data_IF_610094468401
#
_entry.id   IF_610094468401
#
_cell.length_a   1.000
_cell.length_b   1.000
_cell.length_c   1.000
_cell.angle_alpha   90.00
_cell.angle_beta   90.00
_cell.angle_gamma   90.00
#
_symmetry.space_group_name_H-M   'P 1'
#
loop_
_entity.id
_entity.type
_entity.pdbx_description
1 polymer ?
#
# COMPACT_ATOMS: atom_id res chain seq x y z
N UNK A 1 11.40 -16.41 -19.79
CA UNK A 1 12.07 -15.63 -19.05
C UNK A 1 11.86 -14.29 -18.89
N UNK A 2 11.09 -13.92 -18.13
CA UNK A 2 10.73 -12.61 -17.73
C UNK A 2 11.25 -11.67 -17.23
N UNK A 3 11.80 -10.48 -17.08
CA UNK A 3 13.01 -9.90 -15.94
C UNK A 3 12.99 -8.36 -16.36
N UNK A 4 12.44 -7.40 -15.61
CA UNK A 4 12.35 -7.58 -13.75
C UNK A 4 10.76 -8.15 -13.60
N UNK A 5 11.41 -9.34 -12.61
CA UNK A 5 10.09 -9.64 -11.64
C UNK A 5 9.28 -8.74 -10.69
N UNK A 6 8.42 -8.17 -10.96
CA UNK A 6 7.68 -6.91 -10.28
C UNK A 6 6.60 -8.00 -8.51
N UNK A 7 6.26 -9.03 -9.16
CA UNK A 7 5.80 -10.19 -8.32
C UNK A 7 4.59 -8.86 -7.11
N UNK A 8 3.28 -8.32 -7.71
CA UNK A 8 2.50 -7.94 -6.55
C UNK A 8 1.79 -8.52 -6.31
N UNK A 9 1.23 -8.13 -4.98
CA UNK A 9 0.35 -9.03 -4.42
C UNK A 9 -1.06 -8.68 -4.06
N UNK A 10 -1.57 -7.67 -3.33
CA UNK A 10 -3.07 -7.22 -3.75
C UNK A 10 -3.00 -5.69 -4.11
N UNK A 11 -4.06 -5.32 -4.95
CA UNK A 11 -3.95 -4.01 -5.17
C UNK A 11 -6.18 -3.47 -4.14
N UNK A 12 -5.76 -2.94 -3.65
CA UNK A 12 -6.89 -2.02 -3.01
C UNK A 12 -6.88 -0.39 -3.24
N UNK A 13 -8.54 -0.09 -3.81
CA UNK A 13 -8.99 1.38 -3.76
C UNK A 13 -8.87 2.06 -2.37
N UNK A 14 -7.83 2.79 -2.07
CA UNK A 14 -8.50 3.81 -0.91
C UNK A 14 -9.61 4.57 -0.78
N UNK A 15 -10.73 4.92 -0.17
CA UNK A 15 -11.73 5.15 0.09
C UNK A 15 -11.61 5.79 1.31
N UNK A 16 -11.33 7.26 1.68
CA UNK A 16 -11.47 7.84 2.99
C UNK A 16 -10.81 9.25 3.52
N UNK A 17 -11.45 9.75 4.48
CA UNK A 17 -11.50 11.60 4.49
C UNK A 17 -10.94 11.63 5.68
N UNK A 18 -11.06 9.99 6.78
CA UNK A 18 -9.97 10.50 8.30
C UNK A 18 -8.63 10.49 8.35
N UNK A 19 -7.87 9.49 8.56
CA UNK A 19 -6.41 9.00 8.69
C UNK A 19 -5.87 9.88 7.61
N UNK A 20 -5.63 9.56 5.59
CA UNK A 20 -5.25 9.82 5.24
C UNK A 20 -6.25 10.51 3.87
N UNK A 21 -6.77 11.73 4.34
CA UNK A 21 -7.64 12.31 3.06
C UNK A 21 -6.93 12.60 1.48
N UNK A 22 -5.96 12.85 1.86
CA UNK A 22 -5.32 12.92 0.74
C UNK A 22 -4.42 11.86 -0.17
N UNK A 23 -5.17 10.86 0.21
CA UNK A 23 -5.45 9.89 -0.39
C UNK A 23 -6.51 8.98 -1.07
N UNK A 24 -7.77 9.29 -1.01
CA UNK A 24 -8.62 9.43 -1.16
C UNK A 24 -8.64 9.56 -3.07
N UNK A 25 -9.43 8.23 -3.33
CA UNK A 25 -9.57 7.68 -4.68
C UNK A 25 -8.12 7.06 -5.34
N UNK A 26 -6.97 7.27 -4.36
CA UNK A 26 -5.59 6.65 -4.67
C UNK A 26 -5.76 4.77 -4.63
N UNK A 27 -5.02 4.10 -5.44
CA UNK A 27 -5.05 2.70 -5.49
C UNK A 27 -3.37 2.32 -4.73
N UNK A 28 -3.38 0.99 -3.89
CA UNK A 28 -2.62 1.00 -3.64
C UNK A 28 -1.99 -0.69 -3.36
N UNK A 29 -0.80 -0.99 -3.81
CA UNK A 29 -0.30 -2.25 -4.81
C UNK A 29 0.99 -2.65 -3.35
N UNK A 30 0.66 -3.77 -2.93
CA UNK A 30 1.36 -4.20 -2.22
C UNK A 30 2.57 -5.63 -2.90
N UNK A 31 3.31 -5.82 -2.77
CA UNK A 31 4.58 -5.96 -3.26
C UNK A 31 5.60 -7.14 -2.73
N UNK A 32 5.15 -8.61 -3.06
CA UNK A 32 6.11 -9.10 -2.84
C UNK A 32 7.60 -9.66 -3.01
N UNK A 33 7.95 -9.76 -4.31
CA UNK A 33 9.48 -9.77 -5.00
C UNK A 33 10.24 -7.89 -4.44
N UNK A 34 9.28 -6.69 -4.90
CA UNK A 34 9.92 -5.43 -4.64
C UNK A 34 9.53 -5.71 -3.30
N UNK A 35 9.43 -5.94 -2.23
CA UNK A 35 8.98 -6.19 -1.02
C UNK A 35 8.68 -4.18 -0.01
N UNK A 36 7.52 -3.81 -1.35
CA UNK A 36 7.58 -2.36 -1.23
C UNK A 36 5.80 -2.46 -1.14
N UNK A 37 5.48 -0.58 -0.18
CA UNK A 37 3.57 -0.65 -0.61
C UNK A 37 3.72 0.86 -1.96
N UNK A 38 3.29 0.27 -2.96
CA UNK A 38 3.59 1.40 -3.85
C UNK A 38 1.78 2.63 -3.54
N UNK A 39 1.82 3.73 -3.55
CA UNK A 39 0.69 4.21 -3.85
C UNK A 39 0.44 4.65 -5.21
N UNK A 40 -0.68 4.69 -6.15
CA UNK A 40 -0.91 4.91 -7.68
C UNK A 40 -2.23 5.98 -7.65
N UNK A 41 -1.97 7.17 -8.28
CA UNK A 41 -2.88 7.85 -8.41
C UNK A 41 -3.47 8.17 -9.92
N UNK A 42 -4.83 8.62 -10.13
CA UNK A 42 -5.39 8.35 -11.31
C UNK A 42 -6.02 9.82 -11.65
N UNK A 43 -5.87 9.77 -13.26
CA UNK A 43 -6.80 11.31 -13.55
C UNK A 43 -7.86 11.61 -13.91
N UNK A 44 -8.51 10.48 -13.97
CA UNK A 44 -9.74 10.01 -13.94
C UNK A 44 -10.19 10.28 -15.49
N UNK A 45 -9.26 9.96 -16.49
CA UNK A 45 -9.58 9.77 -18.04
C UNK A 45 -8.66 8.97 -18.47
N UNK A 46 -8.46 7.71 -17.60
CA UNK A 46 -8.13 6.41 -17.94
C UNK A 46 -6.51 6.29 -17.42
N UNK A 47 -5.34 7.75 -17.22
CA UNK A 47 -4.10 7.58 -16.89
C UNK A 47 -3.84 7.32 -15.18
N UNK A 48 -3.27 7.20 -15.44
CA UNK A 48 -2.39 6.37 -13.64
C UNK A 48 -0.61 6.65 -13.38
N UNK A 49 -0.75 6.60 -12.49
CA UNK A 49 0.88 7.33 -12.41
C UNK A 49 1.43 6.48 -11.06
N UNK A 50 2.31 6.38 -10.65
CA UNK A 50 3.08 5.92 -9.13
C UNK A 50 3.38 7.50 -8.82
N UNK A 51 2.47 7.97 -7.12
CA UNK A 51 3.10 8.80 -6.70
C UNK A 51 3.97 8.87 -5.35
N UNK A 52 4.04 7.02 -4.86
CA UNK A 52 4.60 7.05 -3.78
C UNK A 52 5.40 5.75 -4.31
N UNK A 53 6.52 5.11 -3.16
CA UNK A 53 7.01 3.90 -3.05
C UNK A 53 7.41 3.85 -1.77
N UNK A 54 7.22 3.11 -0.73
CA UNK A 54 7.66 2.88 0.24
C UNK A 54 8.11 1.30 0.23
N UNK A 55 9.62 1.30 0.36
CA UNK A 55 10.53 0.46 0.96
C UNK A 55 10.54 -0.18 2.27
N UNK A 56 9.19 -1.28 2.67
CA UNK A 56 8.74 -2.11 3.61
C UNK A 56 9.48 -2.97 4.41
N UNK A 57 10.63 -3.78 3.65
CA UNK A 57 11.72 -4.56 3.84
C UNK A 57 11.24 -6.10 3.98
N UNK A 58 10.08 -6.53 3.48
CA UNK A 58 9.17 -7.45 3.49
C UNK A 58 8.16 -7.82 2.86
N UNK A 59 7.76 -9.50 2.42
CA UNK A 59 7.34 -9.55 1.25
C UNK A 59 5.69 -9.15 1.89
N UNK A 60 5.18 -8.09 0.85
CA UNK A 60 3.50 -7.78 1.49
C UNK A 60 2.77 -8.75 0.49
N UNK A 61 1.93 -9.30 1.24
CA UNK A 61 1.14 -10.45 0.72
C UNK A 61 -0.26 -9.75 -0.02
N UNK A 62 -0.92 -8.53 1.38
CA UNK A 62 -2.27 -8.06 1.17
C UNK A 62 -1.81 -6.59 1.83
N UNK A 63 -2.87 -5.82 1.39
CA UNK A 63 -2.91 -4.19 1.92
C UNK A 63 -4.60 -3.78 1.88
N UNK A 64 -5.01 -3.58 3.14
CA UNK A 64 -6.27 -3.15 3.39
C UNK A 64 -6.53 -2.18 4.46
N UNK A 65 -7.52 -1.29 4.00
CA UNK A 65 -8.30 0.15 4.58
C UNK A 65 -8.46 -0.37 6.02
N UNK A 66 -8.69 0.19 6.85
CA UNK A 66 -9.13 0.12 8.14
C UNK A 66 -10.66 1.08 8.32
N UNK A 67 -11.23 1.01 9.54
CA UNK A 67 -12.26 1.87 9.40
C UNK A 67 -11.81 3.09 9.66
N UNK A 68 -11.15 3.47 10.20
CA UNK A 68 -10.44 4.58 10.43
C UNK A 68 -9.74 5.62 9.79
N UNK A 69 -9.71 4.42 8.56
CA UNK A 69 -8.64 5.32 6.99
C UNK A 69 -7.19 4.95 7.26
N UNK A 70 -6.66 3.98 8.22
CA UNK A 70 -5.31 3.55 8.23
C UNK A 70 -5.46 2.25 7.34
N UNK A 71 -4.35 1.90 7.36
CA UNK A 71 -4.23 0.71 6.49
C UNK A 71 -3.33 -0.65 7.27
N UNK A 72 -3.70 -1.77 6.95
CA UNK A 72 -3.27 -2.85 7.42
C UNK A 72 -2.09 -3.72 6.60
N UNK A 73 -1.68 -4.39 6.90
CA UNK A 73 -0.43 -4.78 5.78
C UNK A 73 -0.20 -6.39 6.17
N UNK A 74 -0.60 -7.23 5.34
CA UNK A 74 -0.11 -8.94 5.72
C UNK A 74 1.15 -9.21 5.00
N UNK A 75 2.10 -9.67 5.44
CA UNK A 75 3.32 -10.20 5.47
C UNK A 75 3.42 -11.66 5.04
N UNK A 76 3.74 -12.10 3.82
CA UNK A 76 3.87 -13.48 3.15
C UNK A 76 5.15 -14.07 3.74
N UNK A 77 5.00 -14.50 5.10
CA UNK A 77 6.40 -15.02 5.88
C UNK A 77 5.45 -16.19 7.03
N UNK A 78 6.51 -16.72 7.04
CA UNK A 78 6.09 -18.14 8.76
C UNK A 78 7.39 -17.93 9.67
N UNK A 79 7.10 -17.74 10.69
CA UNK A 79 5.99 -16.51 11.14
C UNK A 79 5.72 -15.64 10.18
N UNK A 80 4.69 -15.19 10.17
CA UNK A 80 4.38 -13.86 9.36
C UNK A 80 3.69 -12.90 9.97
N UNK A 81 3.80 -11.65 9.89
CA UNK A 81 3.24 -10.81 10.49
C UNK A 81 1.78 -9.85 10.18
N UNK A 82 1.14 -9.10 11.01
CA UNK A 82 0.11 -8.16 10.68
C UNK A 82 0.74 -6.58 10.96
N UNK A 83 0.74 -6.23 10.36
CA UNK A 83 1.67 -4.62 10.50
C UNK A 83 0.35 -3.59 10.42
N UNK A 84 0.27 -3.01 11.37
CA UNK A 84 -0.59 -1.17 11.71
C UNK A 84 0.11 -0.42 10.78
N UNK A 85 -0.28 0.49 10.25
CA UNK A 85 0.65 1.85 9.05
C UNK A 85 -0.24 2.65 9.78
N UNK A 86 0.27 3.69 10.74
CA UNK A 86 -0.45 5.12 11.41
C UNK A 86 0.48 6.45 10.68
N UNK A 87 -0.26 7.55 10.80
CA UNK A 87 0.87 8.86 10.80
C UNK A 87 1.44 8.65 12.04
N UNK A 88 2.45 9.04 11.46
CA UNK A 88 3.53 9.00 13.11
C UNK A 88 2.59 10.79 13.57
N UNK A 89 2.73 10.20 14.50
CA UNK A 89 1.71 11.06 16.09
C UNK A 89 3.14 12.37 16.25
N UNK A 90 3.46 13.57 15.50
CA UNK A 90 4.34 14.13 16.12
C UNK A 90 3.89 14.57 17.81
N UNK A 91 4.41 13.88 18.61
CA UNK A 91 4.37 14.89 20.06
C UNK A 91 4.51 16.04 20.31
N UNK A 92 3.39 16.89 20.73
CA UNK A 92 3.22 18.22 20.73
C UNK A 92 4.60 18.68 21.68
#
# INVERSE_FOLDING_TARGET
YWVPVIAPGSLMFYRGTKTFPQWDGSGFISGLATMSLTRVVFDGKGGAKTAERWKIGKRIRDVEQAPDGSLWLLEDANPGALIHVMPKTTPK
#
